data_IF_379997136174
#
_entry.id   IF_379997136174
#
_cell.length_a   1.000
_cell.length_b   1.000
_cell.length_c   1.000
_cell.angle_alpha   90.00
_cell.angle_beta   90.00
_cell.angle_gamma   90.00
#
_symmetry.space_group_name_H-M   'P 1'
#
loop_
_entity.id
_entity.type
_entity.pdbx_description
1 polymer ?
#
# COMPACT_ATOMS: atom_id res chain seq x y z
N UNK A 1 13.97 1.12 6.13
CA UNK A 1 13.18 0.80 7.93
C UNK A 1 11.84 0.87 7.24
N UNK A 2 11.21 -0.49 7.47
CA UNK A 2 9.44 -0.66 7.48
C UNK A 2 9.41 1.11 8.09
N UNK A 3 7.97 1.36 7.46
CA UNK A 3 7.09 2.45 8.57
C UNK A 3 6.00 1.64 8.60
N UNK A 4 5.28 2.73 9.50
CA UNK A 4 4.14 2.44 10.26
C UNK A 4 2.52 2.25 9.43
N UNK A 5 1.73 1.14 9.16
CA UNK A 5 0.99 1.08 8.61
C UNK A 5 -0.30 1.06 9.47
N UNK A 6 -1.55 0.70 8.57
CA UNK A 6 -2.66 0.91 9.55
C UNK A 6 -3.61 -0.61 8.74
N UNK A 7 -4.03 -1.49 9.08
CA UNK A 7 -4.92 -2.35 9.24
C UNK A 7 -6.49 -2.07 8.17
N UNK A 8 -7.26 -1.57 7.08
CA UNK A 8 -8.20 -1.14 6.86
C UNK A 8 -9.15 -2.30 6.16
N UNK A 9 -10.10 -2.36 6.86
CA UNK A 9 -10.85 -3.16 6.36
C UNK A 9 -12.36 -2.19 5.96
N UNK A 10 -13.06 -2.73 4.79
CA UNK A 10 -13.95 -1.92 4.00
C UNK A 10 -14.10 -0.48 3.62
N UNK A 11 -12.58 -0.22 3.48
CA UNK A 11 -12.32 1.31 3.32
C UNK A 11 -12.14 1.98 5.18
N UNK A 12 -12.31 1.43 5.96
CA UNK A 12 -12.15 1.84 7.41
C UNK A 12 -10.87 1.88 8.31
N UNK A 13 -10.34 2.43 8.61
CA UNK A 13 -9.11 1.97 9.61
C UNK A 13 -9.56 1.22 10.72
N UNK A 14 -8.88 -0.48 10.78
CA UNK A 14 -9.56 -0.77 12.39
C UNK A 14 -8.04 -1.23 12.91
N UNK A 15 -6.89 -0.90 12.78
CA UNK A 15 -5.78 -0.74 13.76
C UNK A 15 -4.41 -0.18 13.05
N UNK A 16 -3.70 -0.27 13.91
CA UNK A 16 -2.16 0.48 13.52
C UNK A 16 -1.49 -0.85 13.59
N UNK A 17 -0.35 -1.08 12.72
CA UNK A 17 0.42 -2.18 12.11
C UNK A 17 1.88 -1.74 12.83
N UNK A 18 2.62 -2.11 13.30
CA UNK A 18 3.72 -1.48 13.85
C UNK A 18 4.92 -2.13 12.82
N UNK A 19 6.05 -1.14 13.06
CA UNK A 19 6.78 -1.61 12.02
C UNK A 19 7.58 -2.96 11.71
N UNK A 20 8.01 -3.51 13.07
CA UNK A 20 8.74 -4.82 13.67
C UNK A 20 7.53 -6.16 13.50
N UNK A 21 6.20 -5.45 13.56
CA UNK A 21 4.51 -6.70 13.36
C UNK A 21 4.28 -7.22 12.06
N UNK A 22 5.18 -5.83 10.91
CA UNK A 22 4.50 -6.47 9.73
C UNK A 22 5.52 -7.46 9.00
N UNK A 23 5.26 -8.20 7.77
CA UNK A 23 6.00 -9.04 7.11
C UNK A 23 6.56 -8.33 5.77
N UNK A 24 7.93 -8.47 5.39
CA UNK A 24 8.60 -7.32 4.31
C UNK A 24 7.21 -7.50 3.15
N UNK A 25 6.46 -8.45 2.99
CA UNK A 25 5.71 -8.10 1.67
C UNK A 25 4.63 -7.22 2.20
N UNK A 26 4.05 -7.02 3.49
CA UNK A 26 2.84 -6.26 3.65
C UNK A 26 3.58 -4.69 4.00
N UNK A 27 4.91 -4.35 4.27
CA UNK A 27 5.24 -3.28 3.90
C UNK A 27 5.59 -2.81 2.75
N UNK A 28 6.18 -3.86 1.78
CA UNK A 28 6.52 -3.19 0.88
C UNK A 28 4.85 -3.15 -0.31
N UNK A 29 3.78 -3.78 0.17
CA UNK A 29 2.48 -3.72 -0.39
C UNK A 29 2.20 -2.23 -0.19
N UNK A 30 2.16 -1.78 1.56
CA UNK A 30 1.90 -0.59 1.96
C UNK A 30 2.69 0.93 1.31
N UNK A 31 4.06 0.64 1.02
CA UNK A 31 4.60 1.73 0.47
C UNK A 31 4.13 1.89 -1.01
N UNK A 32 4.17 0.63 -1.69
CA UNK A 32 3.19 0.90 -3.01
C UNK A 32 1.98 1.32 -3.28
N UNK A 33 1.06 1.37 -2.06
CA UNK A 33 -0.29 1.80 -1.94
C UNK A 33 -0.01 3.42 -1.17
N UNK A 34 0.96 3.51 -0.66
CA UNK A 34 1.26 5.49 -0.22
C UNK A 34 1.47 5.69 -1.72
N UNK A 35 2.49 4.92 -2.66
CA UNK A 35 3.19 5.51 -3.90
C UNK A 35 1.91 6.14 -5.04
N UNK A 36 0.61 4.74 -4.95
CA UNK A 36 -0.19 4.79 -6.14
C UNK A 36 -1.49 5.10 -5.89
N UNK A 37 -2.07 6.24 -6.74
CA UNK A 37 -3.65 6.37 -7.05
C UNK A 37 -4.16 5.58 -7.08
N UNK A 38 -4.27 5.17 -8.25
CA UNK A 38 -4.72 3.96 -9.00
C UNK A 38 -4.04 2.78 -9.62
N UNK A 39 -5.19 1.88 -9.13
CA UNK A 39 -4.18 0.45 -9.74
C UNK A 39 -5.32 0.32 -11.21
N UNK A 40 -4.70 -0.35 -12.33
CA UNK A 40 -5.28 -0.77 -13.66
C UNK A 40 -4.50 -2.16 -14.10
N UNK A 41 -5.14 -2.59 -14.86
CA UNK A 41 -4.31 -3.88 -15.50
C UNK A 41 -3.95 -3.42 -16.96
N UNK A 42 -3.08 -3.93 -17.36
CA UNK A 42 -2.00 -3.51 -18.84
C UNK A 42 -1.45 -4.64 -19.35
N UNK A 43 -2.09 -5.83 -19.94
CA UNK A 43 -2.02 -7.47 -20.06
C UNK A 43 -2.26 -7.97 -19.03
N UNK A 44 -0.62 -8.69 -19.17
CA UNK A 44 -0.92 -9.21 -17.50
C UNK A 44 -0.12 -8.65 -16.39
N UNK A 45 -0.15 -7.31 -16.41
CA UNK A 45 0.36 -6.80 -15.18
C UNK A 45 -0.25 -5.81 -14.61
N UNK A 46 0.03 -5.71 -14.01
CA UNK A 46 -0.69 -4.47 -12.87
C UNK A 46 0.27 -3.46 -12.61
N UNK A 47 -0.46 -2.01 -13.22
CA UNK A 47 0.32 -0.90 -13.49
C UNK A 47 -0.69 0.03 -12.22
N UNK A 48 0.23 1.19 -12.06
CA UNK A 48 -0.81 2.25 -11.41
C UNK A 48 -0.30 3.59 -11.52
N UNK A 49 -0.91 4.80 -11.25
CA UNK A 49 -1.13 5.93 -11.46
C UNK A 49 -0.38 6.59 -10.12
N UNK A 50 0.96 6.79 -9.84
CA UNK A 50 1.63 7.70 -9.02
C UNK A 50 1.00 8.72 -8.59
N UNK A 51 0.71 8.71 -6.85
CA UNK A 51 0.16 9.85 -6.50
C UNK A 51 1.53 10.98 -6.36
N UNK A 52 0.83 12.04 -6.98
CA UNK A 52 1.76 13.56 -6.60
C UNK A 52 1.94 14.01 -8.18
N UNK A 53 2.00 12.81 -9.79
CA UNK A 53 2.08 13.42 -10.34
C UNK A 53 0.78 13.66 -11.20
N UNK A 54 0.83 15.17 -11.37
CA UNK A 54 -0.39 16.02 -11.53
C UNK A 54 0.06 16.40 -13.29
#
# INVERSE_FOLDING_TARGET
MADWNVVVEYGVVMGLLCPACQTPEENAEAAVNEATLDYFMVGDRIAGTPKGIC
#
